data_IF_803298383683
#
_entry.id   IF_803298383683
#
_cell.length_a   1.000
_cell.length_b   1.000
_cell.length_c   1.000
_cell.angle_alpha   90.00
_cell.angle_beta   90.00
_cell.angle_gamma   90.00
#
_symmetry.space_group_name_H-M   'P 1'
#
loop_
_entity.id
_entity.type
_entity.pdbx_description
1 polymer ?
#
# COMPACT_ATOMS: atom_id res chain seq x y z
N UNK A 1 4.30 18.29 -14.24
CA UNK A 1 3.65 17.19 -13.76
C UNK A 1 3.75 17.55 -12.33
N UNK A 2 2.36 17.17 -11.88
CA UNK A 2 2.09 18.01 -10.72
C UNK A 2 2.50 18.09 -9.22
N UNK A 3 3.47 17.40 -8.93
CA UNK A 3 4.17 17.06 -7.49
C UNK A 3 3.33 16.50 -6.70
N UNK A 4 1.98 15.39 -7.02
CA UNK A 4 1.23 14.90 -6.11
C UNK A 4 1.56 13.58 -5.40
N UNK A 5 2.93 13.90 -4.65
CA UNK A 5 3.29 12.68 -4.50
C UNK A 5 2.27 11.71 -3.10
N UNK A 6 1.55 12.32 -2.74
CA UNK A 6 1.07 11.94 -1.04
C UNK A 6 -0.38 11.64 -1.95
N UNK A 7 -0.80 12.38 -2.73
CA UNK A 7 -2.29 12.02 -3.53
C UNK A 7 -2.11 10.41 -4.30
N UNK A 8 -0.89 10.48 -4.85
CA UNK A 8 -0.39 9.36 -5.89
C UNK A 8 -0.26 8.28 -4.42
N UNK A 9 0.50 8.23 -3.73
CA UNK A 9 0.85 7.52 -2.90
C UNK A 9 -0.79 6.91 -2.20
N UNK A 10 -1.48 7.61 -1.77
CA UNK A 10 -2.88 6.78 -0.89
C UNK A 10 -3.57 6.48 -2.12
N UNK A 11 -3.45 6.62 -3.44
CA UNK A 11 -4.45 6.03 -4.35
C UNK A 11 -3.82 4.50 -4.58
N UNK A 12 -2.42 4.83 -4.43
CA UNK A 12 -2.05 2.83 -4.44
C UNK A 12 -1.80 2.16 -3.65
N UNK A 13 -2.08 3.09 -2.44
CA UNK A 13 -1.80 1.76 -1.23
C UNK A 13 -2.99 1.54 -0.74
N UNK A 14 -3.42 2.47 0.19
CA UNK A 14 -4.35 2.51 1.63
C UNK A 14 -5.63 2.60 0.50
N UNK A 15 -6.15 3.18 -0.32
CA UNK A 15 -7.02 3.56 -1.17
C UNK A 15 -7.13 2.11 -1.93
N UNK A 16 -6.60 1.54 -2.28
CA UNK A 16 -6.32 0.51 -3.62
C UNK A 16 -6.37 -1.39 -3.04
N UNK A 17 -5.09 -1.13 -2.31
CA UNK A 17 -4.82 -2.82 -2.35
C UNK A 17 -4.15 -2.84 -0.63
N UNK A 18 -4.19 -2.06 0.57
CA UNK A 18 -4.44 -2.38 1.52
C UNK A 18 -5.57 -2.82 2.37
N UNK A 19 -5.73 -4.22 2.73
CA UNK A 19 -7.17 -4.38 3.16
C UNK A 19 -6.91 -3.64 4.69
N UNK A 20 -6.32 -3.87 5.49
CA UNK A 20 -5.67 -3.31 7.31
C UNK A 20 -5.86 -1.73 6.73
N UNK A 21 -5.31 -0.97 6.34
CA UNK A 21 -5.38 0.16 6.52
C UNK A 21 -6.14 0.63 6.14
N UNK A 22 -7.19 0.21 5.00
CA UNK A 22 -8.42 0.90 4.21
C UNK A 22 -9.29 0.58 5.62
N UNK A 23 -9.57 -0.35 6.37
CA UNK A 23 -10.34 -0.39 7.47
C UNK A 23 -10.03 0.72 8.25
N UNK A 24 -9.30 0.91 8.75
CA UNK A 24 -8.39 2.07 9.56
C UNK A 24 -8.37 3.54 9.06
N UNK A 25 -8.02 3.26 7.59
CA UNK A 25 -8.62 4.62 6.74
C UNK A 25 -10.03 4.93 7.25
N UNK A 26 -10.98 4.20 6.95
CA UNK A 26 -12.72 4.73 7.00
C UNK A 26 -12.66 4.86 8.68
N UNK A 27 -12.10 4.23 9.84
CA UNK A 27 -12.50 4.65 10.81
C UNK A 27 -11.96 5.88 10.86
N UNK A 28 -10.63 6.63 10.50
CA UNK A 28 -10.10 7.80 10.94
C UNK A 28 -10.96 8.63 10.44
N UNK A 29 -11.45 8.80 9.09
CA UNK A 29 -12.65 9.29 8.33
C UNK A 29 -13.14 9.66 9.25
N UNK A 30 -14.35 8.82 9.56
CA UNK A 30 -15.88 8.70 10.84
C UNK A 30 -15.16 9.64 11.66
N UNK A 31 -14.30 9.15 12.41
CA UNK A 31 -13.16 9.51 13.74
C UNK A 31 -12.83 11.67 13.65
N UNK A 32 -12.57 12.00 12.08
CA UNK A 32 -12.32 13.02 11.75
C UNK A 32 -10.40 13.21 12.55
N UNK A 33 -9.68 11.76 12.12
CA UNK A 33 -8.75 11.99 12.17
C UNK A 33 -7.58 11.13 11.18
N UNK A 34 -6.56 11.34 11.29
CA UNK A 34 -5.80 11.63 10.41
C UNK A 34 -5.55 9.80 10.06
N UNK A 35 -5.38 9.77 8.64
CA UNK A 35 -5.34 8.23 8.29
C UNK A 35 -3.35 7.80 8.69
N UNK A 36 -4.15 6.58 8.53
CA UNK A 36 -2.23 5.78 9.11
C UNK A 36 -2.10 5.76 8.03
N UNK A 37 -0.21 5.87 8.33
CA UNK A 37 0.41 5.80 7.52
C UNK A 37 0.59 4.80 6.55
N UNK A 38 0.60 4.75 5.17
CA UNK A 38 0.30 3.75 4.16
C UNK A 38 1.69 2.93 4.35
N UNK A 39 1.41 1.51 3.58
CA UNK A 39 2.21 0.35 3.85
C UNK A 39 2.83 0.24 2.30
N UNK A 40 3.88 -0.66 2.46
CA UNK A 40 3.68 -1.53 0.94
C UNK A 40 2.33 -2.38 0.85
N UNK A 41 2.30 -2.25 -0.89
CA UNK A 41 1.05 -2.90 -1.14
C UNK A 41 1.25 -4.48 -1.04
N UNK A 42 0.09 -4.94 -0.94
CA UNK A 42 -0.02 -6.28 -1.18
C UNK A 42 0.12 -7.14 -2.28
N UNK A 43 -0.33 -6.37 -3.50
CA UNK A 43 0.25 -6.56 -4.69
C UNK A 43 1.30 -6.74 -5.02
N UNK A 44 2.72 -6.17 -4.27
CA UNK A 44 3.75 -6.36 -4.45
C UNK A 44 4.51 -7.40 -3.95
N UNK A 45 3.77 -7.89 -2.46
CA UNK A 45 4.54 -9.23 -2.16
C UNK A 45 4.07 -10.34 -3.40
N UNK A 46 2.65 -10.11 -3.64
CA UNK A 46 1.99 -11.14 -4.77
C UNK A 46 3.51 -11.11 -5.88
N UNK A 47 3.94 -10.26 -6.10
CA UNK A 47 4.58 -10.00 -7.12
C UNK A 47 6.08 -10.36 -6.52
N UNK A 48 6.79 -10.31 -5.83
CA UNK A 48 7.91 -11.01 -5.19
C UNK A 48 7.52 -12.87 -4.88
N UNK A 49 6.22 -12.91 -5.01
CA UNK A 49 6.13 -14.77 -4.76
C UNK A 49 6.04 -15.48 -5.98
N UNK A 50 5.86 -14.40 -7.31
CA UNK A 50 5.61 -15.25 -8.25
C UNK A 50 7.06 -14.97 -8.91
N UNK A 51 7.96 -14.16 -8.62
CA UNK A 51 9.68 -14.08 -8.84
C UNK A 51 10.05 -15.42 -8.36
N UNK A 52 9.82 -15.37 -6.88
CA UNK A 52 10.44 -16.99 -6.38
C UNK A 52 9.94 -18.07 -7.18
N UNK A 53 8.51 -18.56 -7.77
CA UNK A 53 8.24 -18.88 -8.79
C UNK A 53 9.34 -19.99 -9.83
N UNK A 54 9.50 -18.54 -10.52
CA UNK A 54 10.74 -18.47 -11.53
C UNK A 54 12.29 -18.68 -10.72
N UNK A 55 12.07 -18.95 -9.54
CA UNK A 55 13.45 -19.07 -9.05
C UNK A 55 14.08 -18.33 -8.66
N UNK A 56 13.63 -17.38 -8.60
CA UNK A 56 14.20 -15.74 -9.04
C UNK A 56 14.45 -15.31 -7.31
N UNK A 57 15.76 -14.96 -6.20
CA UNK A 57 15.74 -15.02 -4.92
C UNK A 57 16.08 -13.05 -5.07
N UNK A 58 14.80 -12.36 -4.75
CA UNK A 58 14.99 -11.13 -4.59
C UNK A 58 14.76 -10.85 -2.54
N UNK A 59 16.28 -9.93 -2.42
CA UNK A 59 16.35 -9.49 -1.23
C UNK A 59 16.18 -8.37 -1.07
N UNK A 60 15.48 -7.77 -0.12
CA UNK A 60 15.15 -6.30 0.31
C UNK A 60 16.26 -5.60 1.79
N UNK A 61 17.21 -4.75 1.43
CA UNK A 61 18.13 -3.88 2.65
C UNK A 61 17.14 -3.23 3.49
#
# INVERSE_FOLDING_TARGET
>A
AYGAANILQELLTIKSDDIVGRAKAYEAIVKGENPPKPTVPESFNVLVHELRGLTLDLKFE
#
